data_IF_473847733658
#
_entry.id   IF_473847733658
#
_cell.length_a   1.000
_cell.length_b   1.000
_cell.length_c   1.000
_cell.angle_alpha   90.00
_cell.angle_beta   90.00
_cell.angle_gamma   90.00
#
_symmetry.space_group_name_H-M   'P 1'
#
loop_
_entity.id
_entity.type
_entity.pdbx_description
1 polymer ?
#
# COMPACT_ATOMS: atom_id res chain seq x y z
N UNK A 1 1.22 -13.38 -6.52
CA UNK A 1 2.89 -13.07 -6.63
C UNK A 1 3.25 -13.00 -7.78
N UNK A 2 2.44 -14.09 -8.83
CA UNK A 2 3.25 -14.09 -10.15
C UNK A 2 2.95 -12.71 -11.29
N UNK A 3 1.76 -11.97 -10.24
CA UNK A 3 1.56 -10.74 -11.40
C UNK A 3 2.42 -9.84 -11.34
N UNK A 4 3.28 -9.62 -10.05
CA UNK A 4 4.25 -8.71 -9.96
C UNK A 4 5.44 -9.22 -10.35
N UNK A 5 5.93 -10.05 -10.38
CA UNK A 5 7.03 -11.07 -11.58
C UNK A 5 7.13 -10.45 -12.78
N UNK A 6 5.28 -10.49 -13.14
CA UNK A 6 5.09 -10.11 -14.84
C UNK A 6 5.70 -8.53 -15.17
N UNK A 7 5.18 -7.95 -13.80
CA UNK A 7 4.90 -6.43 -14.29
C UNK A 7 6.69 -5.94 -14.10
N UNK A 8 7.44 -7.00 -13.22
CA UNK A 8 9.05 -6.33 -13.25
C UNK A 8 9.61 -6.65 -14.42
N UNK A 9 9.22 -8.00 -15.02
CA UNK A 9 9.63 -8.57 -16.37
C UNK A 9 9.79 -7.32 -17.61
N UNK A 10 8.50 -6.54 -17.30
CA UNK A 10 8.24 -5.56 -18.87
C UNK A 10 9.41 -4.22 -18.22
N UNK A 11 10.32 -4.31 -17.36
CA UNK A 11 10.94 -3.20 -17.09
C UNK A 11 9.94 -1.64 -16.70
N UNK A 12 8.92 -1.93 -15.66
CA UNK A 12 8.31 -0.42 -15.77
C UNK A 12 8.71 0.66 -14.93
N UNK A 13 8.58 1.72 -15.33
CA UNK A 13 8.84 3.14 -14.27
C UNK A 13 8.11 2.84 -13.20
N UNK A 14 6.33 2.42 -13.15
CA UNK A 14 5.89 2.80 -12.23
C UNK A 14 5.10 1.41 -12.22
N UNK A 15 5.17 0.66 -10.83
CA UNK A 15 4.02 -0.17 -10.94
C UNK A 15 2.92 0.12 -10.45
N UNK A 16 1.77 -0.40 -10.63
CA UNK A 16 0.62 0.12 -10.33
C UNK A 16 -0.15 -1.58 -9.50
N UNK A 17 -0.60 -1.29 -8.66
CA UNK A 17 -0.83 -2.68 -7.48
C UNK A 17 -2.19 -2.65 -6.86
N UNK A 18 -3.42 -3.26 -7.09
CA UNK A 18 -4.79 -2.76 -6.92
C UNK A 18 -5.29 -4.16 -6.01
N UNK A 19 -4.93 -3.83 -4.94
CA UNK A 19 -5.31 -4.39 -3.44
C UNK A 19 -5.07 -6.16 -4.13
N UNK A 20 -3.58 -5.90 -4.09
CA UNK A 20 -2.59 -7.28 -4.27
C UNK A 20 -2.96 -8.27 -2.98
N UNK A 21 -3.00 -7.77 -1.88
CA UNK A 21 -3.37 -8.43 -0.82
C UNK A 21 -5.09 -9.17 -0.78
N UNK A 22 -5.67 -9.07 -1.72
CA UNK A 22 -7.09 -9.52 -1.51
C UNK A 22 -7.22 -11.06 -1.99
N UNK A 23 -7.87 -11.64 -0.94
CA UNK A 23 -7.97 -13.33 -1.30
C UNK A 23 -6.31 -14.42 -0.54
N UNK A 24 -5.28 -12.98 0.10
CA UNK A 24 -4.60 -13.57 0.50
C UNK A 24 -4.02 -14.43 2.18
N UNK A 25 -3.29 -15.50 2.35
CA UNK A 25 -3.37 -15.86 3.88
C UNK A 25 -2.84 -14.30 4.80
N UNK A 26 -2.68 -14.15 5.37
CA UNK A 26 -1.67 -13.39 6.53
C UNK A 26 -0.72 -13.29 6.44
N UNK A 27 0.11 -14.59 6.66
CA UNK A 27 1.81 -15.27 5.90
C UNK A 27 2.07 -14.53 4.69
N UNK A 28 0.79 -14.83 3.49
CA UNK A 28 1.42 -14.37 2.44
C UNK A 28 1.14 -12.51 2.31
N UNK A 29 0.16 -12.27 3.19
CA UNK A 29 -0.10 -10.56 2.92
C UNK A 29 1.32 -10.07 3.23
N UNK A 30 1.97 -10.34 4.74
CA UNK A 30 3.12 -9.84 5.22
C UNK A 30 4.29 -9.54 4.12
N UNK A 31 4.44 -11.31 3.33
CA UNK A 31 5.38 -11.51 2.18
C UNK A 31 5.44 -10.59 1.47
N UNK A 32 4.05 -10.48 0.97
CA UNK A 32 3.92 -9.77 -0.15
C UNK A 32 4.23 -8.19 0.26
N UNK A 33 3.78 -7.00 1.32
CA UNK A 33 4.20 -6.06 1.91
C UNK A 33 5.77 -6.13 1.50
N UNK A 34 6.38 -7.30 2.18
CA UNK A 34 7.68 -7.18 2.41
C UNK A 34 8.30 -7.30 1.03
N UNK A 35 8.00 -7.68 -0.26
CA UNK A 35 8.54 -7.70 -1.26
C UNK A 35 8.10 -6.11 -1.65
N UNK A 36 7.03 -5.59 -1.57
CA UNK A 36 7.04 -4.63 -2.62
C UNK A 36 7.48 -3.71 -1.93
N UNK A 37 7.97 -3.18 -0.52
CA UNK A 37 8.98 -2.61 -0.05
C UNK A 37 10.44 -2.42 -0.62
N UNK A 38 10.74 -4.06 -1.13
CA UNK A 38 12.06 -4.07 -1.66
C UNK A 38 12.04 -3.76 -3.01
N UNK A 39 11.11 -3.90 -3.99
CA UNK A 39 10.91 -3.47 -5.33
C UNK A 39 11.13 -2.06 -5.10
N UNK A 40 10.40 -0.93 -4.00
CA UNK A 40 10.07 0.02 -4.00
C UNK A 40 11.73 0.35 -3.92
N UNK A 41 12.59 -0.09 -2.74
CA UNK A 41 13.75 0.03 -2.58
C UNK A 41 14.87 0.19 -3.39
N UNK A 42 14.42 -0.22 -4.61
CA UNK A 42 15.58 -0.65 -6.33
C UNK A 42 15.31 0.92 -6.58
N UNK A 43 14.45 1.96 -6.29
CA UNK A 43 14.11 3.52 -7.12
C UNK A 43 13.05 2.99 -7.65
N UNK A 44 12.15 1.87 -8.07
CA UNK A 44 11.24 1.81 -8.89
C UNK A 44 9.57 2.16 -8.02
N UNK A 45 8.75 3.18 -8.34
CA UNK A 45 7.89 4.58 -8.41
C UNK A 45 6.49 2.67 -8.53
N UNK A 46 5.92 2.99 -6.52
CA UNK A 46 5.24 2.06 -6.79
C UNK A 46 3.74 2.57 -6.42
N UNK A 47 2.96 2.28 -6.89
CA UNK A 47 1.43 3.01 -6.64
C UNK A 47 0.29 1.98 -6.29
N UNK A 48 0.24 1.74 -4.69
CA UNK A 48 -0.26 0.28 -3.87
C UNK A 48 -1.53 1.10 -3.70
N UNK A 49 -3.22 0.38 -4.43
CA UNK A 49 -4.27 0.24 -3.81
C UNK A 49 -4.79 -1.04 -3.08
N UNK A 50 -5.09 -0.54 -1.53
CA UNK A 50 -5.20 -1.29 -0.73
C UNK A 50 -6.54 -0.84 0.58
N UNK A 51 -6.93 -2.09 0.83
CA UNK A 51 -7.78 -1.87 2.07
C UNK A 51 -6.75 -1.99 3.69
N UNK A 52 -6.25 -2.69 3.61
CA UNK A 52 -4.95 -2.69 4.59
C UNK A 52 -4.43 -1.77 5.03
N UNK A 53 -5.06 -1.17 5.73
CA UNK A 53 -4.43 0.61 6.00
C UNK A 53 -2.83 0.39 6.95
N UNK A 54 -2.77 -0.94 8.13
CA UNK A 54 -1.88 -0.60 8.47
C UNK A 54 -0.39 -0.99 8.29
N UNK A 55 -0.66 -2.17 7.20
CA UNK A 55 0.49 -2.52 6.53
C UNK A 55 1.04 -1.21 5.34
N UNK A 56 -0.08 -0.97 4.78
CA UNK A 56 0.27 -0.05 3.85
C UNK A 56 0.91 1.12 3.88
N UNK A 57 0.92 1.97 5.20
CA UNK A 57 1.21 2.91 5.76
C UNK A 57 2.60 2.49 6.89
N UNK A 58 2.62 1.28 7.25
CA UNK A 58 3.80 1.06 7.39
C UNK A 58 5.10 1.17 6.22
N UNK A 59 4.85 0.91 4.75
CA UNK A 59 6.02 0.89 3.96
C UNK A 59 6.06 1.90 2.94
N UNK A 60 4.40 2.92 2.99
CA UNK A 60 4.03 3.66 2.19
C UNK A 60 4.96 5.46 2.34
N UNK A 61 5.49 5.83 1.49
CA UNK A 61 5.84 7.30 2.30
C UNK A 61 4.90 8.02 2.16
N UNK A 62 3.88 8.18 0.91
CA UNK A 62 2.67 9.12 0.85
C UNK A 62 1.22 8.30 0.86
N UNK A 63 -0.01 8.83 1.63
CA UNK A 63 -0.64 8.26 1.42
C UNK A 63 -1.81 9.18 1.44
N UNK A 64 -2.91 8.37 0.47
CA UNK A 64 -4.73 9.47 -0.11
C UNK A 64 -5.74 8.53 0.84
N UNK A 65 -6.49 8.80 1.57
CA UNK A 65 -7.93 7.81 2.17
C UNK A 65 -8.62 8.28 0.85
N UNK A 66 -9.81 7.19 0.71
CA UNK A 66 -10.34 7.47 -0.41
C UNK A 66 -11.93 7.27 0.55
N UNK A 67 -13.08 8.16 -0.11
CA UNK A 67 -14.18 7.99 0.68
C UNK A 67 -15.37 8.73 -0.75
N UNK A 68 -15.95 7.57 -0.70
CA UNK A 68 -17.12 7.52 -2.12
C UNK A 68 -16.76 8.70 -2.93
N UNK A 69 -15.86 8.31 -3.55
CA UNK A 69 -14.81 9.06 -4.69
C UNK A 69 -14.03 9.94 -4.68
N UNK A 70 -14.04 10.22 -3.27
CA UNK A 70 -13.02 11.77 -3.41
C UNK A 70 -12.18 11.28 -2.06
N UNK A 71 -11.02 12.35 -2.07
CA UNK A 71 -9.31 11.98 -1.55
C UNK A 71 -10.10 12.68 -0.04
N UNK A 72 -10.53 11.62 0.94
CA UNK A 72 -10.83 12.45 2.19
C UNK A 72 -9.78 12.91 3.33
N UNK A 73 -8.56 12.02 3.15
CA UNK A 73 -7.15 12.19 4.06
C UNK A 73 -6.40 11.82 2.83
N UNK A 74 -5.00 12.86 2.93
CA UNK A 74 -3.67 13.17 2.29
C UNK A 74 -2.94 13.50 3.22
N UNK A 75 -1.51 12.84 3.12
CA UNK A 75 -0.18 13.26 3.43
C UNK A 75 0.99 12.13 3.44
N UNK A 76 1.85 12.72 4.00
CA UNK A 76 2.98 11.39 4.59
C UNK A 76 2.38 10.57 5.70
N UNK A 77 2.86 9.55 4.86
CA UNK A 77 2.47 8.37 5.54
C UNK A 77 2.80 8.37 7.15
N UNK A 78 3.72 8.70 7.76
CA UNK A 78 4.00 9.01 9.10
C UNK A 78 3.29 9.80 9.68
N UNK A 79 2.56 11.01 8.94
CA UNK A 79 1.55 11.82 9.45
C UNK A 79 0.16 10.89 10.05
N UNK A 80 -0.07 9.85 9.03
CA UNK A 80 -1.36 9.80 8.71
C UNK A 80 -0.97 8.22 10.10
N UNK A 81 0.16 8.04 10.05
CA UNK A 81 -0.10 6.84 11.19
C UNK A 81 -0.46 7.40 12.81
N UNK A 82 -0.16 8.70 12.72
CA UNK A 82 -0.46 9.42 14.17
C UNK A 82 -2.09 10.05 13.69
N UNK A 83 -2.57 10.01 12.68
CA UNK A 83 -3.92 10.79 12.67
C UNK A 83 -4.83 9.93 13.71
N UNK A 84 -5.50 10.52 14.61
CA UNK A 84 -6.59 10.18 15.49
C UNK A 84 -7.85 9.32 14.64
N UNK A 85 -8.07 10.68 14.11
CA UNK A 85 -9.51 10.36 12.82
C UNK A 85 -9.07 9.00 12.40
N UNK A 86 -8.48 8.99 11.76
CA UNK A 86 -7.58 7.93 10.85
C UNK A 86 -7.81 6.78 11.40
N UNK A 87 -7.40 6.43 12.87
CA UNK A 87 -7.14 5.51 13.91
C UNK A 87 -8.38 4.66 14.20
N UNK A 88 -9.36 5.96 14.37
CA UNK A 88 -10.82 5.37 14.92
C UNK A 88 -11.47 4.88 13.69
N UNK A 89 -11.60 5.87 12.69
CA UNK A 89 -12.68 5.01 11.56
C UNK A 89 -11.90 3.94 10.42
N UNK A 90 -10.57 4.00 10.55
CA UNK A 90 -9.85 2.84 9.83
C UNK A 90 -9.33 1.72 10.23
N UNK A 91 -8.51 1.99 11.58
CA UNK A 91 -7.93 1.40 12.13
C UNK A 91 -8.66 0.66 13.31
N UNK A 92 -10.13 0.73 13.78
CA UNK A 92 -11.07 0.40 14.80
C UNK A 92 -9.67 0.62 16.03
N UNK A 93 -8.94 2.11 16.23
CA UNK A 93 -8.46 2.10 17.98
C UNK A 93 -9.11 2.88 18.49
#
# INVERSE_FOLDING_TARGET
MVAISRGLMSEPRVLLLDEPSLGLSPLLVEQMFTLIKKINDTGLAVILVEQNVIQSLAIADRAYVIEQGSVAISGPAAELRENTDLKKSYLGL
#
